data_IF_407423823510
#
_entry.id   IF_407423823510
#
_cell.length_a   1.000
_cell.length_b   1.000
_cell.length_c   1.000
_cell.angle_alpha   90.00
_cell.angle_beta   90.00
_cell.angle_gamma   90.00
#
_symmetry.space_group_name_H-M   'P 1'
#
loop_
_entity.id
_entity.type
_entity.pdbx_description
1 polymer ?
#
# COMPACT_ATOMS: atom_id res chain seq x y z
N UNK A 1 -12.55 9.23 33.06
CA UNK A 1 -11.59 10.36 32.09
C UNK A 1 -10.44 9.95 32.09
N UNK A 2 -9.74 10.06 30.97
CA UNK A 2 -8.33 9.19 30.58
C UNK A 2 -8.23 10.75 29.81
N UNK A 3 -6.26 11.43 30.24
CA UNK A 3 -6.17 12.60 29.69
C UNK A 3 -4.77 11.65 28.54
N UNK A 4 -4.83 12.61 27.96
CA UNK A 4 -3.42 12.11 26.92
C UNK A 4 -2.05 11.89 27.48
N UNK A 5 -2.41 11.61 28.96
CA UNK A 5 -1.43 11.35 29.67
C UNK A 5 -1.44 9.66 29.44
N UNK A 6 -2.42 9.57 30.23
CA UNK A 6 -3.02 8.30 30.49
C UNK A 6 -2.81 7.25 29.39
N UNK A 7 -2.68 8.01 28.22
CA UNK A 7 -2.87 6.79 27.07
C UNK A 7 -1.31 6.63 26.40
N UNK A 8 -0.79 7.87 26.58
CA UNK A 8 0.78 8.00 26.71
C UNK A 8 1.46 6.73 27.65
N UNK A 9 1.26 6.93 28.64
CA UNK A 9 1.69 5.75 29.70
C UNK A 9 1.06 4.16 29.48
N UNK A 10 -0.20 4.21 28.65
CA UNK A 10 -0.73 2.97 28.08
C UNK A 10 0.23 2.79 26.97
N UNK A 11 0.40 3.03 26.37
CA UNK A 11 1.28 2.87 24.76
C UNK A 11 2.56 2.24 25.45
N UNK A 12 3.44 2.66 26.44
CA UNK A 12 4.80 2.23 26.88
C UNK A 12 4.47 0.25 27.42
N UNK A 13 3.21 0.33 27.99
CA UNK A 13 2.61 -1.02 28.98
C UNK A 13 2.26 -2.20 27.59
N UNK A 14 1.85 -1.54 26.54
CA UNK A 14 1.16 -2.21 25.62
C UNK A 14 1.93 -2.18 24.37
N UNK A 15 1.66 -3.90 23.36
CA UNK A 15 2.38 -4.10 22.32
C UNK A 15 1.60 -3.48 21.02
N UNK A 16 0.51 -3.17 21.61
CA UNK A 16 -0.71 -2.41 20.33
C UNK A 16 -1.94 -1.53 20.99
N UNK A 17 -2.11 -0.88 20.60
CA UNK A 17 -2.60 0.49 21.04
C UNK A 17 -3.64 1.30 20.13
N UNK A 18 -5.00 0.85 19.77
CA UNK A 18 -5.83 1.81 19.29
C UNK A 18 -6.72 2.48 19.49
N UNK A 19 -6.54 4.01 19.62
CA UNK A 19 -7.66 4.96 20.05
C UNK A 19 -8.24 6.34 19.12
N UNK A 20 -9.86 6.02 19.25
CA UNK A 20 -10.04 7.61 18.59
C UNK A 20 -10.01 8.62 18.95
N UNK A 21 -9.62 9.83 17.97
CA UNK A 21 -9.12 11.03 18.48
C UNK A 21 -10.07 11.88 19.38
N UNK A 22 -11.50 12.16 19.08
CA UNK A 22 -12.44 12.15 19.85
C UNK A 22 -12.20 12.06 21.26
N UNK A 23 -12.05 10.59 21.60
CA UNK A 23 -11.99 10.12 22.85
C UNK A 23 -10.32 10.80 23.74
N UNK A 24 -9.58 11.32 22.73
CA UNK A 24 -8.71 12.13 23.30
C UNK A 24 -8.79 13.38 23.65
N UNK A 25 -9.39 13.96 22.45
CA UNK A 25 -9.42 15.61 22.79
C UNK A 25 -11.27 16.13 23.62
N UNK A 26 -11.66 15.05 23.76
CA UNK A 26 -13.22 15.15 23.77
C UNK A 26 -13.50 16.70 23.44
N UNK A 27 -13.96 16.37 22.20
CA UNK A 27 -14.65 17.06 21.08
C UNK A 27 -15.15 16.58 20.17
N UNK A 28 -15.91 17.25 19.04
CA UNK A 28 -16.89 16.45 18.05
C UNK A 28 -15.73 17.21 16.61
N UNK A 29 -15.08 18.26 16.93
CA UNK A 29 -14.90 18.96 15.89
C UNK A 29 -13.31 19.29 15.71
N UNK A 30 -12.84 18.66 15.39
CA UNK A 30 -11.20 18.81 15.20
C UNK A 30 -10.35 19.18 13.98
N UNK A 31 -9.83 19.53 14.02
CA UNK A 31 -8.48 20.37 12.85
C UNK A 31 -7.32 19.43 12.64
N UNK A 32 -6.70 19.64 11.70
CA UNK A 32 -5.51 18.67 11.73
C UNK A 32 -4.60 19.51 12.53
N UNK A 33 -4.58 20.51 12.77
CA UNK A 33 -3.64 20.90 13.82
C UNK A 33 -3.47 20.15 15.17
N UNK A 34 -4.89 20.23 15.58
CA UNK A 34 -5.01 19.53 16.97
C UNK A 34 -4.56 17.94 16.83
N UNK A 35 -4.74 17.41 15.16
CA UNK A 35 -4.26 15.64 15.26
C UNK A 35 -2.62 15.98 14.98
N UNK A 36 -2.04 16.75 14.19
CA UNK A 36 -0.75 16.76 13.99
C UNK A 36 0.51 17.01 15.39
N UNK A 37 -0.57 17.95 16.48
CA UNK A 37 0.05 18.01 17.21
C UNK A 37 -0.36 16.32 18.12
N UNK A 38 -1.31 16.03 18.59
CA UNK A 38 -1.45 14.38 19.23
C UNK A 38 -0.54 13.43 18.22
N UNK A 39 -0.18 13.23 17.33
CA UNK A 39 0.84 12.70 17.00
C UNK A 39 2.67 12.60 16.94
N UNK A 40 2.62 14.10 16.97
CA UNK A 40 3.88 14.37 17.72
C UNK A 40 3.90 14.08 18.90
N UNK A 41 3.16 14.42 19.64
CA UNK A 41 3.51 13.88 21.51
C UNK A 41 3.34 12.27 21.19
N UNK A 42 2.60 11.28 20.38
CA UNK A 42 2.77 10.21 20.10
C UNK A 42 4.32 9.31 19.63
N UNK A 43 4.10 10.17 19.03
CA UNK A 43 5.81 9.67 17.86
C UNK A 43 7.10 10.40 19.34
N UNK A 44 7.19 10.92 19.79
CA UNK A 44 8.08 11.57 20.97
C UNK A 44 7.77 10.48 21.88
N UNK A 45 7.00 10.14 22.61
CA UNK A 45 6.99 8.81 23.62
C UNK A 45 6.91 7.65 23.46
N UNK A 46 6.80 7.41 22.10
CA UNK A 46 6.86 5.65 21.57
C UNK A 46 7.99 5.25 21.71
N UNK A 47 7.78 3.72 22.13
CA UNK A 47 9.32 2.96 22.20
C UNK A 47 9.71 2.66 20.68
N UNK A 48 11.36 2.57 20.71
CA UNK A 48 11.80 2.48 19.83
C UNK A 48 11.47 1.28 18.45
N UNK A 49 10.64 0.29 19.08
CA UNK A 49 10.04 -0.89 18.11
C UNK A 49 8.75 -0.64 18.15
N UNK A 50 7.72 0.15 18.39
CA UNK A 50 6.56 0.62 17.82
C UNK A 50 6.45 1.76 17.38
N UNK A 51 5.11 1.52 16.31
CA UNK A 51 5.26 2.39 15.04
C UNK A 51 3.73 3.25 15.20
N UNK A 52 3.90 4.05 14.67
CA UNK A 52 2.56 4.68 14.57
C UNK A 52 1.63 4.67 13.52
N UNK A 53 0.36 4.77 13.37
CA UNK A 53 0.00 5.18 12.31
C UNK A 53 -1.42 5.76 12.42
N UNK A 54 -2.09 6.47 11.88
CA UNK A 54 -3.05 7.54 11.99
C UNK A 54 -3.89 7.61 10.38
N UNK A 55 -5.30 7.65 10.17
CA UNK A 55 -5.99 7.66 9.00
C UNK A 55 -6.87 8.59 8.93
N UNK A 56 -7.02 9.59 7.65
CA UNK A 56 -8.14 10.65 7.87
C UNK A 56 -9.20 9.96 6.40
N UNK A 57 -10.09 9.91 6.16
CA UNK A 57 -11.02 9.79 5.27
C UNK A 57 -12.20 11.04 4.92
N UNK A 58 -12.17 11.38 3.46
CA UNK A 58 -13.16 12.11 3.21
C UNK A 58 -13.42 12.10 1.66
N UNK A 59 -15.30 12.13 1.47
CA UNK A 59 -15.58 11.96 0.04
C UNK A 59 -15.15 13.38 -0.60
N UNK A 60 -14.47 14.52 0.11
CA UNK A 60 -14.29 15.48 -1.07
C UNK A 60 -12.68 15.81 -0.86
N UNK A 61 -12.02 16.33 -1.66
CA UNK A 61 -11.21 16.51 -1.66
C UNK A 61 -9.87 17.20 -0.68
N UNK A 62 -8.76 16.55 -0.04
CA UNK A 62 -8.52 17.56 1.25
C UNK A 62 -7.30 18.24 0.78
N UNK A 63 -7.15 19.33 1.06
CA UNK A 63 -6.55 20.77 0.64
C UNK A 63 -4.95 20.15 0.96
N UNK A 64 -4.57 19.29 0.40
CA UNK A 64 -3.18 18.70 0.90
C UNK A 64 -1.70 20.06 0.10
N UNK A 65 -1.74 20.63 -0.26
CA UNK A 65 -1.27 21.69 -1.31
C UNK A 65 -0.74 22.60 -0.46
N UNK A 66 -1.37 23.40 0.59
CA UNK A 66 -0.66 24.47 0.88
C UNK A 66 -0.96 24.18 2.81
N UNK A 67 0.19 23.21 3.33
CA UNK A 67 0.32 22.91 4.84
C UNK A 67 -0.19 24.17 6.04
N UNK A 68 -0.47 25.38 5.78
CA UNK A 68 -1.45 26.33 6.57
C UNK A 68 -2.62 26.22 6.38
N UNK A 69 -3.37 26.25 5.50
CA UNK A 69 -4.44 26.04 5.32
C UNK A 69 -5.01 24.83 5.79
N UNK A 70 -4.53 23.25 5.28
CA UNK A 70 -4.54 21.97 6.15
C UNK A 70 -4.85 22.30 7.36
N UNK A 71 -3.88 23.19 8.26
CA UNK A 71 -3.90 22.78 9.84
C UNK A 71 -5.42 23.36 10.28
N UNK A 72 -5.59 24.29 9.62
CA UNK A 72 -6.75 25.60 10.13
C UNK A 72 -8.22 24.42 9.21
N UNK A 73 -8.04 23.72 8.34
CA UNK A 73 -9.14 22.91 7.87
C UNK A 73 -10.16 22.20 9.33
N UNK A 74 -11.23 21.57 9.31
CA UNK A 74 -11.57 20.77 10.28
C UNK A 74 -11.34 19.12 9.48
N UNK A 75 -10.99 18.17 10.28
CA UNK A 75 -11.20 17.09 9.24
C UNK A 75 -13.02 16.48 9.50
N UNK A 76 -13.26 16.23 8.35
CA UNK A 76 -14.31 15.43 7.85
C UNK A 76 -14.63 14.28 8.50
N UNK A 77 -15.60 14.31 9.59
CA UNK A 77 -16.01 13.38 10.52
C UNK A 77 -17.27 12.44 10.32
N UNK A 78 -17.60 12.68 9.31
CA UNK A 78 -19.31 12.40 8.75
C UNK A 78 -19.40 10.87 8.71
N UNK A 79 -18.24 10.26 7.99
CA UNK A 79 -18.07 8.74 8.10
C UNK A 79 -17.49 8.22 8.61
N UNK A 80 -16.12 8.37 9.20
CA UNK A 80 -15.25 8.32 9.93
C UNK A 80 -14.56 9.00 10.44
N UNK A 81 -14.00 8.44 12.25
CA UNK A 81 -13.61 9.18 13.13
C UNK A 81 -11.85 9.13 13.13
N UNK A 82 -10.75 9.90 12.99
CA UNK A 82 -9.80 9.76 13.00
C UNK A 82 -9.27 9.08 14.07
N UNK A 83 -8.77 7.65 13.86
CA UNK A 83 -8.40 6.58 14.87
C UNK A 83 -6.43 7.16 14.76
N UNK A 84 -5.66 6.40 15.92
CA UNK A 84 -4.48 6.12 15.90
C UNK A 84 -4.35 5.10 16.48
N UNK A 85 -3.72 4.17 15.26
CA UNK A 85 -3.16 3.09 16.34
C UNK A 85 -1.50 2.83 16.37
N UNK A 86 -1.19 2.30 17.51
CA UNK A 86 0.54 2.05 17.87
C UNK A 86 0.44 0.81 17.85
N UNK A 87 1.46 0.46 17.11
CA UNK A 87 1.74 -1.47 17.24
C UNK A 87 3.19 -1.60 16.62
N UNK A 88 3.78 -2.59 17.36
CA UNK A 88 4.88 -3.07 16.80
C UNK A 88 4.77 -3.89 15.47
N UNK A 89 3.66 -4.39 15.32
CA UNK A 89 3.60 -4.83 13.86
C UNK A 89 2.46 -4.06 12.90
N UNK A 90 2.75 -2.84 12.75
CA UNK A 90 2.17 -1.72 11.81
C UNK A 90 2.69 -2.39 10.61
N UNK A 91 1.77 -2.35 9.43
CA UNK A 91 2.00 -2.88 8.00
C UNK A 91 1.51 -1.76 6.77
N UNK A 92 2.30 -1.40 6.45
CA UNK A 92 1.86 -0.41 5.41
C UNK A 92 2.00 -0.95 3.69
N UNK A 93 0.84 -0.91 3.02
CA UNK A 93 1.28 -1.40 1.73
C UNK A 93 0.87 -0.65 1.08
N UNK A 94 2.00 -0.18 -0.43
CA UNK A 94 1.43 1.13 -1.47
C UNK A 94 0.06 0.81 -1.87
N UNK A 95 -0.52 2.47 -1.84
CA UNK A 95 -1.61 2.77 -2.35
C UNK A 95 -1.56 3.07 -3.75
N UNK A 96 -2.85 3.65 -4.39
CA UNK A 96 -2.75 4.04 -5.88
C UNK A 96 -3.00 5.57 -5.50
N UNK A 97 -2.47 6.48 -6.51
CA UNK A 97 -2.02 7.63 -6.64
C UNK A 97 -1.51 8.01 -5.24
N UNK A 98 -0.86 7.47 -4.37
CA UNK A 98 0.04 8.09 -2.71
C UNK A 98 0.52 9.02 -3.72
N UNK A 99 0.80 10.02 -2.50
CA UNK A 99 1.89 11.08 -2.72
C UNK A 99 2.26 11.38 -1.43
N UNK A 100 3.56 11.45 -1.06
CA UNK A 100 3.85 12.18 0.41
C UNK A 100 3.59 13.86 0.17
N UNK A 101 2.93 14.01 1.07
CA UNK A 101 2.74 15.47 1.24
C UNK A 101 3.93 15.84 2.74
N UNK A 102 3.82 17.64 2.12
CA UNK A 102 4.74 17.98 3.91
C UNK A 102 3.82 18.62 4.16
N UNK A 103 3.50 18.56 5.68
CA UNK A 103 2.86 19.19 6.91
C UNK A 103 3.84 19.75 7.85
N UNK A 104 3.88 21.17 7.70
CA UNK A 104 4.80 22.07 8.87
C UNK A 104 4.17 21.89 10.07
N UNK A 105 5.77 21.69 11.20
CA UNK A 105 5.58 20.97 11.98
C UNK A 105 5.12 19.00 12.40
N UNK A 106 4.70 18.31 11.60
CA UNK A 106 4.94 17.18 12.10
C UNK A 106 6.00 16.02 11.75
N UNK A 107 6.91 15.77 13.05
CA UNK A 107 7.61 14.97 13.56
C UNK A 107 8.61 14.11 12.39
N UNK A 108 9.97 14.29 12.72
CA UNK A 108 10.86 14.03 11.32
C UNK A 108 10.67 12.12 11.18
N UNK A 109 9.96 11.65 12.26
CA UNK A 109 9.91 10.46 12.45
C UNK A 109 8.44 9.98 11.54
N UNK A 110 7.98 10.32 11.17
CA UNK A 110 6.61 10.19 10.84
C UNK A 110 6.65 11.05 9.20
N UNK A 111 5.84 10.46 8.36
CA UNK A 111 5.52 10.69 7.14
C UNK A 111 3.80 10.82 6.90
N UNK A 112 3.51 11.81 6.43
CA UNK A 112 2.41 12.06 6.00
C UNK A 112 2.02 11.39 4.47
N UNK A 113 1.33 10.63 3.94
CA UNK A 113 1.03 10.67 2.83
C UNK A 113 -0.57 10.72 2.60
N UNK A 114 -0.79 11.47 1.03
CA UNK A 114 -2.20 11.35 0.26
C UNK A 114 -2.34 10.15 -0.50
N UNK A 115 -3.34 9.55 -0.92
CA UNK A 115 -4.18 8.91 -1.57
C UNK A 115 -5.39 8.96 -2.02
N UNK A 116 -5.90 8.36 -3.30
CA UNK A 116 -7.44 8.35 -3.31
C UNK A 116 -7.56 6.99 -4.13
N UNK A 117 -8.47 6.03 -3.15
CA UNK A 117 -9.04 5.42 -3.22
C UNK A 117 -10.62 4.97 -3.44
N UNK A 118 -11.33 4.29 -4.17
CA UNK A 118 -12.63 4.19 -4.47
C UNK A 118 -13.59 5.30 -3.95
N UNK A 119 -12.82 6.55 -5.13
CA UNK A 119 -13.06 7.94 -5.09
C UNK A 119 -13.41 8.71 -3.49
N UNK A 120 -12.85 8.00 -2.80
CA UNK A 120 -12.72 8.25 -1.35
C UNK A 120 -11.41 9.12 -1.48
N UNK A 121 -10.75 10.14 -0.21
CA UNK A 121 -9.39 11.20 -0.62
C UNK A 121 -9.43 10.41 1.04
N UNK A 122 -8.18 10.29 1.15
CA UNK A 122 -7.53 9.68 2.39
C UNK A 122 -6.19 10.85 2.77
N UNK A 123 -6.12 11.08 3.73
CA UNK A 123 -4.53 11.54 4.41
C UNK A 123 -4.51 10.65 5.82
N UNK A 124 -3.25 10.05 5.55
CA UNK A 124 -2.74 8.69 6.40
C UNK A 124 -1.36 9.69 7.09
N UNK A 125 -1.11 9.55 7.98
CA UNK A 125 -0.11 9.91 8.76
C UNK A 125 0.51 8.43 9.38
N UNK A 126 2.16 8.11 9.17
CA UNK A 126 2.71 6.52 9.24
C UNK A 126 3.63 7.26 9.58
N UNK A 127 4.21 6.19 10.61
CA UNK A 127 5.93 6.15 11.08
C UNK A 127 6.89 5.73 9.66
N UNK A 128 7.87 6.77 9.76
CA UNK A 128 8.94 6.61 8.13
C UNK A 128 9.25 5.26 8.56
N UNK A 129 9.82 4.79 9.26
CA UNK A 129 10.55 3.09 9.14
C UNK A 129 9.12 1.86 8.70
N UNK A 130 8.15 2.17 8.84
CA UNK A 130 6.77 1.69 8.15
C UNK A 130 6.83 1.45 6.58
N UNK A 131 6.76 3.03 6.53
CA UNK A 131 6.31 3.47 5.22
C UNK A 131 7.73 3.36 4.24
N UNK A 132 8.78 3.63 4.62
CA UNK A 132 9.96 2.77 3.77
C UNK A 132 10.44 1.10 3.69
N UNK A 133 9.85 0.45 4.76
CA UNK A 133 9.65 -1.28 4.89
C UNK A 133 8.67 -1.40 4.29
N UNK A 134 7.82 -0.79 3.98
CA UNK A 134 6.16 -1.13 3.18
C UNK A 134 6.38 -2.51 2.03
N UNK A 135 5.28 -3.13 2.63
CA UNK A 135 5.02 -5.01 2.01
C UNK A 135 4.58 -4.74 0.73
N UNK A 136 4.45 -5.63 0.25
CA UNK A 136 3.90 -5.84 -1.41
C UNK A 136 2.89 -6.72 -0.52
N UNK A 137 1.95 -7.27 -1.40
CA UNK A 137 0.92 -7.79 -0.84
C UNK A 137 0.60 -8.99 -0.94
N UNK A 138 0.37 -10.28 -0.30
CA UNK A 138 0.73 -11.67 -0.44
C UNK A 138 0.75 -12.21 -1.86
N UNK A 139 -0.63 -11.69 -2.26
CA UNK A 139 -0.71 -12.08 -3.61
C UNK A 139 -0.07 -11.81 -4.56
N UNK A 140 1.05 -10.42 -4.69
CA UNK A 140 1.74 -9.97 -5.36
C UNK A 140 3.00 -10.94 -5.15
N UNK A 141 2.84 -10.86 -3.80
CA UNK A 141 4.07 -11.69 -3.70
C UNK A 141 4.03 -13.10 -4.28
N UNK A 142 3.29 -13.33 -3.81
CA UNK A 142 3.13 -15.05 -4.45
C UNK A 142 3.41 -15.25 -6.14
N UNK A 143 2.64 -14.40 -6.77
CA UNK A 143 2.63 -14.32 -8.21
C UNK A 143 4.42 -14.38 -8.35
N UNK A 144 4.70 -13.01 -7.69
CA UNK A 144 6.17 -12.91 -8.17
C UNK A 144 7.28 -14.26 -8.06
N UNK A 145 7.34 -14.57 -7.04
CA UNK A 145 7.72 -15.91 -6.56
C UNK A 145 7.69 -16.53 -7.60
N UNK A 146 6.45 -17.27 -8.04
CA UNK A 146 5.78 -18.04 -9.36
C UNK A 146 6.58 -17.67 -10.71
N UNK A 147 6.57 -16.61 -11.12
CA UNK A 147 7.58 -16.03 -12.01
C UNK A 147 8.80 -16.33 -11.96
N UNK A 148 9.30 -16.05 -10.85
CA UNK A 148 11.20 -15.62 -9.96
C UNK A 148 11.83 -17.22 -10.50
N UNK A 149 11.02 -18.25 -10.35
CA UNK A 149 11.50 -19.85 -10.21
C UNK A 149 11.31 -20.26 -12.34
N UNK A 150 10.79 -18.98 -12.81
CA UNK A 150 10.91 -19.40 -14.44
C UNK A 150 9.61 -20.19 -14.73
N UNK A 151 9.38 -20.13 -16.32
CA UNK A 151 8.60 -20.79 -17.00
C UNK A 151 6.91 -21.12 -16.09
N UNK A 152 6.64 -19.70 -15.97
CA UNK A 152 5.40 -20.03 -14.98
C UNK A 152 4.44 -20.16 -15.37
N UNK A 153 3.46 -21.33 -15.69
CA UNK A 153 2.57 -21.51 -16.47
C UNK A 153 1.17 -20.32 -16.20
N UNK A 154 0.42 -20.08 -17.43
CA UNK A 154 -0.77 -19.59 -16.82
C UNK A 154 -1.84 -20.26 -16.68
N UNK A 155 -2.31 -21.15 -16.46
CA UNK A 155 -3.52 -21.91 -16.20
C UNK A 155 -3.22 -22.11 -14.80
N UNK A 156 -2.12 -22.67 -14.37
CA UNK A 156 -2.46 -23.28 -13.02
C UNK A 156 -2.22 -21.80 -12.02
N UNK A 157 -1.74 -20.56 -12.28
CA UNK A 157 -0.95 -19.48 -11.40
C UNK A 157 -2.27 -18.51 -11.58
N UNK A 158 -3.30 -19.17 -11.66
CA UNK A 158 -4.42 -17.85 -11.97
C UNK A 158 -4.96 -17.89 -10.40
N UNK A 159 -5.25 -18.84 -9.57
CA UNK A 159 -5.35 -19.29 -8.67
C UNK A 159 -5.17 -18.16 -7.35
N UNK A 160 -3.94 -17.63 -7.26
CA UNK A 160 -3.34 -16.73 -6.48
C UNK A 160 -4.17 -15.03 -6.31
N UNK A 161 -4.55 -14.85 -7.27
CA UNK A 161 -5.86 -13.02 -7.47
C UNK A 161 -6.48 -13.24 -8.06
N UNK A 162 -7.15 -14.22 -8.43
CA UNK A 162 -8.87 -14.65 -9.18
C UNK A 162 -8.31 -14.59 -10.43
N UNK A 163 -9.35 -14.73 -11.57
CA UNK A 163 -9.00 -15.00 -12.89
C UNK A 163 -8.88 -13.67 -13.94
N UNK A 164 -9.67 -12.74 -13.49
CA UNK A 164 -10.13 -11.44 -13.97
C UNK A 164 -8.46 -10.81 -13.47
N UNK A 165 -8.67 -10.25 -12.53
CA UNK A 165 -7.43 -9.84 -11.87
C UNK A 165 -5.53 -9.90 -12.26
N UNK A 166 -5.75 -11.77 -12.13
CA UNK A 166 -4.76 -12.23 -12.68
C UNK A 166 -4.47 -12.03 -13.64
N UNK A 167 -5.15 -11.93 -14.89
CA UNK A 167 -5.13 -11.22 -16.96
C UNK A 167 -4.59 -10.07 -16.58
N UNK A 168 -5.77 -9.33 -15.75
CA UNK A 168 -5.15 -7.88 -16.11
C UNK A 168 -3.81 -7.34 -15.66
N UNK A 169 -3.16 -8.20 -14.67
CA UNK A 169 -1.39 -8.25 -14.15
C UNK A 169 -1.03 -8.40 -14.81
N UNK A 170 -1.22 -9.54 -15.54
CA UNK A 170 -0.06 -10.41 -16.58
C UNK A 170 0.27 -9.54 -17.61
N UNK A 171 -1.37 -9.24 -18.59
CA UNK A 171 -1.48 -8.33 -19.39
C UNK A 171 -0.50 -6.65 -18.99
N UNK A 172 -0.55 -6.55 -17.99
CA UNK A 172 0.21 -5.00 -17.38
C UNK A 172 1.77 -5.47 -17.55
N UNK A 173 2.16 -6.54 -16.76
CA UNK A 173 3.65 -6.64 -16.85
C UNK A 173 4.38 -7.21 -17.87
N UNK A 174 3.56 -7.76 -19.18
CA UNK A 174 3.90 -7.82 -20.94
C UNK A 174 3.86 -6.53 -20.90
N UNK A 175 3.03 -5.49 -21.28
CA UNK A 175 2.77 -4.06 -21.56
C UNK A 175 3.83 -3.68 -21.01
N UNK A 176 4.23 -3.56 -20.11
CA UNK A 176 5.40 -2.75 -19.24
C UNK A 176 7.42 -3.44 -19.24
N UNK A 177 7.64 -4.54 -20.28
CA UNK A 177 8.16 -5.60 -20.41
C UNK A 177 8.91 -5.97 -19.10
N UNK A 178 8.39 -5.99 -17.65
CA UNK A 178 8.77 -6.94 -16.94
C UNK A 178 8.84 -8.43 -17.10
N UNK A 179 7.67 -8.88 -17.61
CA UNK A 179 8.14 -10.06 -18.27
C UNK A 179 7.81 -10.42 -19.25
N UNK A 180 8.21 -11.48 -20.12
CA UNK A 180 7.84 -12.12 -21.10
C UNK A 180 7.50 -13.02 -21.94
N UNK A 181 6.40 -13.04 -22.69
CA UNK A 181 5.35 -14.39 -22.98
C UNK A 181 6.33 -15.61 -23.83
N UNK A 182 6.03 -16.82 -23.30
CA UNK A 182 6.68 -18.30 -24.05
C UNK A 182 5.37 -19.35 -23.92
N UNK A 183 4.55 -19.15 -25.48
CA UNK A 183 4.24 -20.26 -26.40
C UNK A 183 5.20 -21.77 -26.31
N UNK A 184 4.65 -23.04 -26.09
CA UNK A 184 4.75 -23.88 -25.73
C UNK A 184 4.13 -24.62 -26.90
N UNK A 185 4.79 -25.04 -28.32
CA UNK A 185 3.99 -25.76 -29.46
C UNK A 185 4.82 -27.17 -29.19
N UNK A 186 3.64 -27.89 -29.02
CA UNK A 186 4.37 -29.44 -29.39
C UNK A 186 3.90 -29.81 -30.65
N UNK A 187 5.04 -29.93 -31.66
CA UNK A 187 5.29 -30.72 -32.77
C UNK A 187 6.25 -31.77 -32.95
N UNK A 188 5.41 -32.90 -33.23
CA UNK A 188 6.07 -34.16 -33.24
C UNK A 188 6.58 -34.73 -32.26
N UNK A 189 6.07 -34.49 -31.20
CA UNK A 189 6.95 -34.71 -29.98
C UNK A 189 8.01 -34.52 -29.45
N UNK A 190 8.35 -33.32 -30.12
CA UNK A 190 9.51 -31.71 -30.17
C UNK A 190 9.04 -30.88 -29.58
N UNK A 191 9.12 -30.55 -28.35
CA UNK A 191 8.53 -29.08 -27.73
C UNK A 191 9.36 -27.93 -28.48
N UNK A 192 8.76 -26.83 -29.07
CA UNK A 192 9.52 -25.87 -29.46
C UNK A 192 8.89 -24.54 -28.90
N UNK A 193 9.82 -23.76 -28.74
CA UNK A 193 9.37 -22.73 -27.92
C UNK A 193 9.48 -21.25 -28.64
N UNK A 194 8.74 -20.41 -28.38
CA UNK A 194 8.27 -19.14 -28.84
C UNK A 194 8.29 -18.18 -28.24
N UNK A 195 8.81 -17.03 -28.47
CA UNK A 195 8.52 -15.65 -27.55
C UNK A 195 7.61 -15.13 -28.15
N UNK A 196 6.26 -14.73 -27.73
CA UNK A 196 5.19 -13.84 -28.26
C UNK A 196 5.06 -12.90 -27.84
N UNK A 197 4.34 -11.70 -28.08
CA UNK A 197 4.01 -10.44 -27.71
C UNK A 197 3.01 -10.63 -27.32
N UNK A 198 2.01 -11.25 -26.92
CA UNK A 198 0.83 -10.87 -25.98
C UNK A 198 0.40 -12.56 -25.96
N UNK A 199 -0.59 -13.11 -24.77
CA UNK A 199 -1.11 -14.30 -24.46
C UNK A 199 -2.28 -14.53 -25.37
N UNK A 200 -2.43 -15.18 -25.70
CA UNK A 200 -4.23 -15.71 -26.33
C UNK A 200 -4.45 -16.45 -25.18
N UNK A 201 -5.73 -15.48 -24.26
CA UNK A 201 -5.90 -15.93 -23.19
C UNK A 201 -7.26 -17.30 -23.59
N UNK A 202 -7.89 -17.23 -24.63
CA UNK A 202 -8.65 -18.58 -25.13
C UNK A 202 -7.49 -20.12 -25.14
N UNK A 203 -6.68 -20.16 -25.22
CA UNK A 203 -5.19 -21.04 -25.59
C UNK A 203 -4.54 -21.10 -24.03
N UNK A 204 -4.84 -20.38 -23.01
CA UNK A 204 -4.03 -19.80 -22.05
C UNK A 204 -2.96 -21.16 -21.52
N UNK A 205 -3.55 -22.50 -21.62
CA UNK A 205 -3.22 -23.50 -21.25
C UNK A 205 -1.45 -23.80 -21.92
N UNK A 206 -1.19 -23.19 -23.67
CA UNK A 206 -0.22 -23.25 -24.31
C UNK A 206 0.56 -22.38 -23.74
N UNK A 207 0.84 -21.15 -22.52
CA UNK A 207 1.25 -20.37 -22.44
C UNK A 207 1.87 -20.06 -21.30
N UNK A 208 3.17 -19.62 -20.89
CA UNK A 208 4.24 -19.52 -19.75
C UNK A 208 4.58 -17.93 -19.59
N UNK A 209 5.01 -17.64 -18.66
CA UNK A 209 5.79 -16.30 -18.85
C UNK A 209 7.31 -16.51 -18.01
N UNK A 210 7.79 -15.33 -18.18
CA UNK A 210 8.93 -15.15 -17.18
C UNK A 210 10.12 -13.98 -17.35
N UNK A 211 10.24 -13.57 -16.36
CA UNK A 211 11.09 -12.31 -15.71
C UNK A 211 12.18 -12.04 -17.31
N UNK A 212 11.84 -10.88 -17.86
CA UNK A 212 13.05 -9.98 -18.39
C UNK A 212 14.35 -10.01 -17.45
N UNK A 213 15.38 -9.18 -18.16
CA UNK A 213 16.58 -8.61 -17.54
C UNK A 213 16.15 -7.29 -16.25
N UNK A 214 15.34 -6.74 -17.19
CA UNK A 214 14.62 -5.04 -16.23
C UNK A 214 13.24 -5.63 -15.35
N UNK A 215 12.94 -7.05 -15.69
CA UNK A 215 11.63 -7.50 -14.25
C UNK A 215 12.86 -8.29 -13.40
N UNK A 216 14.17 -9.20 -13.61
CA UNK A 216 14.68 -9.70 -12.70
C UNK A 216 15.30 -8.50 -11.95
N UNK A 217 15.52 -7.03 -12.34
CA UNK A 217 16.39 -6.20 -11.44
C UNK A 217 15.62 -5.43 -10.32
N UNK A 218 14.14 -5.28 -11.12
CA UNK A 218 13.17 -4.94 -10.46
C UNK A 218 12.82 -5.41 -9.46
N UNK A 219 12.75 -6.90 -9.62
CA UNK A 219 11.53 -7.63 -8.85
C UNK A 219 12.98 -7.63 -7.62
N UNK A 220 14.56 -7.89 -7.60
CA UNK A 220 15.12 -7.82 -6.64
C UNK A 220 15.28 -6.61 -5.70
N UNK A 221 14.83 -5.58 -6.09
CA UNK A 221 15.04 -4.31 -5.46
C UNK A 221 13.82 -3.79 -4.82
N UNK A 222 12.56 -5.04 -4.71
CA UNK A 222 11.06 -4.50 -4.76
C UNK A 222 10.28 -3.79 -5.27
N UNK A 223 11.14 -2.84 -6.29
CA UNK A 223 10.28 -1.60 -6.76
C UNK A 223 9.13 -2.51 -7.73
N UNK A 224 9.39 -3.88 -8.18
CA UNK A 224 8.16 -4.50 -9.37
C UNK A 224 6.95 -4.43 -8.30
N UNK A 225 7.85 -5.05 -7.03
CA UNK A 225 6.49 -5.55 -6.24
C UNK A 225 5.32 -4.12 -5.95
N UNK A 226 6.08 -2.92 -5.23
CA UNK A 226 5.43 -1.77 -4.93
C UNK A 226 5.00 -1.29 -5.94
N UNK A 227 5.52 -1.19 -6.94
CA UNK A 227 4.46 -0.96 -8.02
C UNK A 227 3.07 -1.58 -8.87
N UNK A 228 3.71 -3.34 -8.99
CA UNK A 228 2.43 -3.98 -8.85
C UNK A 228 1.23 -3.98 -7.83
N UNK A 229 1.87 -3.93 -6.76
CA UNK A 229 0.48 -3.02 -5.36
C UNK A 229 -0.02 -2.00 -5.67
N UNK A 230 1.06 -1.16 -6.39
CA UNK A 230 0.20 0.06 -6.44
C UNK A 230 -1.26 0.15 -7.65
N UNK A 231 -0.33 -0.52 -8.66
CA UNK A 231 -1.61 -0.91 -9.93
C UNK A 231 -2.84 -1.62 -9.79
N UNK A 232 -2.70 -2.35 -8.94
CA UNK A 232 -4.04 -3.68 -8.59
C UNK A 232 -4.61 -2.50 -8.01
N UNK A 233 -4.06 -1.79 -6.46
CA UNK A 233 -4.96 -1.20 -5.39
C UNK A 233 -6.05 -0.14 -6.33
N UNK A 234 -5.36 0.50 -7.44
CA UNK A 234 -5.97 1.29 -8.64
C UNK A 234 -6.86 0.48 -9.65
N UNK A 235 -6.91 -0.94 -9.34
CA UNK A 235 -7.80 -1.61 -10.79
C UNK A 235 -10.01 -1.75 -9.71
N UNK A 236 -9.58 -1.56 -8.42
CA UNK A 236 -10.50 -2.04 -7.30
C UNK A 236 -11.60 -1.61 -8.31
N UNK A 237 -12.64 -2.74 -8.87
CA UNK A 237 -13.76 -2.13 -10.06
C UNK A 237 -15.27 -2.69 -9.11
#
# INVERSE_FOLDING_TARGET
MSSIIDYLEKIEKQKSIFVYVDDLLLKEEITYAELVFLLNEFAKNLPTDQFLQCQTSSETEISVNDSKELLNLLIDTEWDMPSIESSQNLIWHPKENERVITIEGLSETLVAVYYVQSNEHYLTVVSKEVFNNRSVSTDVLELLIQISNGDMAILDSSYCMGKKKFKEVIDYLVKVEYIFVVRKNLVDNIESIAIEPIIDWKQKENYSVEFTNKGRECYTNKDLGIGLTTFISGVQS
#
